data_IF_271581545567
#
_entry.id   IF_271581545567
#
_cell.length_a   1.000
_cell.length_b   1.000
_cell.length_c   1.000
_cell.angle_alpha   90.00
_cell.angle_beta   90.00
_cell.angle_gamma   90.00
#
_symmetry.space_group_name_H-M   'P 1'
#
loop_
_entity.id
_entity.type
_entity.pdbx_description
1 polymer ?
#
# COMPACT_ATOMS: atom_id res chain seq x y z
N UNK A 1 -50.08 -5.20 35.25
CA UNK A 1 -48.18 -5.20 35.49
C UNK A 1 -47.45 -4.67 34.55
N UNK A 2 -46.90 -3.59 34.86
CA UNK A 2 -46.65 -2.76 34.39
C UNK A 2 -45.19 -2.83 33.83
N UNK A 3 -44.67 -3.00 32.54
CA UNK A 3 -43.84 -3.64 31.64
C UNK A 3 -42.77 -2.30 31.66
N UNK A 4 -41.51 -2.37 32.57
CA UNK A 4 -40.77 -1.66 32.60
C UNK A 4 -40.19 -1.66 31.07
N UNK A 5 -40.16 -0.53 30.21
CA UNK A 5 -39.23 -0.17 29.40
C UNK A 5 -38.32 -0.07 29.38
N UNK A 6 -36.80 -0.76 29.48
CA UNK A 6 -35.78 0.10 29.74
C UNK A 6 -34.98 0.63 28.38
N UNK A 7 -34.92 1.57 27.99
CA UNK A 7 -34.30 2.54 26.84
C UNK A 7 -32.99 1.70 26.94
N UNK A 8 -32.42 0.33 25.51
CA UNK A 8 -31.49 0.21 25.19
C UNK A 8 -30.56 1.51 24.87
N UNK A 9 -29.26 1.52 25.09
CA UNK A 9 -28.70 2.84 24.83
C UNK A 9 -28.09 3.37 24.11
N UNK A 10 -28.80 3.24 22.12
CA UNK A 10 -27.89 3.40 21.42
C UNK A 10 -27.47 4.63 21.19
N UNK A 11 -27.13 5.78 22.05
CA UNK A 11 -26.25 6.71 21.98
C UNK A 11 -24.64 5.96 22.19
N UNK A 12 -24.47 4.70 22.56
CA UNK A 12 -23.10 4.32 22.71
C UNK A 12 -22.47 3.46 21.40
N UNK A 13 -23.99 3.32 20.22
CA UNK A 13 -23.37 2.63 18.87
C UNK A 13 -23.02 3.75 18.03
N UNK A 14 -23.24 5.21 18.55
CA UNK A 14 -22.97 6.37 17.31
C UNK A 14 -22.04 6.91 17.98
N UNK A 15 -21.06 6.69 19.18
CA UNK A 15 -19.18 6.12 18.78
C UNK A 15 -18.36 5.76 18.91
N UNK A 16 -18.58 5.01 17.56
CA UNK A 16 -17.79 3.97 16.85
C UNK A 16 -17.18 5.65 16.26
N UNK A 17 -16.21 6.35 16.83
CA UNK A 17 -15.51 7.58 16.64
C UNK A 17 -14.73 6.40 15.56
N UNK A 18 -14.20 6.77 13.93
CA UNK A 18 -13.81 6.05 13.10
C UNK A 18 -12.26 6.83 13.64
N UNK A 19 -11.81 6.48 14.82
CA UNK A 19 -10.31 6.41 14.88
C UNK A 19 -9.95 6.49 13.23
N UNK A 20 -9.02 6.87 13.08
CA UNK A 20 -8.49 7.15 11.67
C UNK A 20 -7.36 5.80 11.98
N UNK A 21 -7.91 4.91 11.33
CA UNK A 21 -6.78 3.99 11.33
C UNK A 21 -5.87 4.37 10.53
N UNK A 22 -4.80 4.90 11.32
CA UNK A 22 -3.43 5.41 10.09
C UNK A 22 -2.70 3.84 10.79
N UNK A 23 -2.92 3.52 9.35
CA UNK A 23 -1.81 2.39 8.57
C UNK A 23 -0.56 3.19 8.27
N UNK A 24 0.34 2.67 9.39
CA UNK A 24 1.81 3.88 8.69
C UNK A 24 2.56 3.44 7.44
N UNK A 25 2.55 3.28 6.43
CA UNK A 25 2.60 2.23 5.81
C UNK A 25 4.15 2.92 4.91
N UNK A 26 5.36 2.60 4.70
CA UNK A 26 6.50 3.60 3.92
C UNK A 26 6.54 3.20 2.51
N UNK A 27 6.52 3.17 1.44
CA UNK A 27 6.79 3.62 0.35
C UNK A 27 8.17 3.75 0.14
N UNK A 28 9.23 3.71 -0.41
CA UNK A 28 10.63 3.42 -0.86
C UNK A 28 11.16 3.48 -2.61
N UNK A 29 11.32 4.57 -2.95
CA UNK A 29 11.37 5.39 -4.40
C UNK A 29 12.72 4.81 -4.63
N UNK A 30 12.86 3.81 -5.99
CA UNK A 30 14.34 4.03 -6.28
C UNK A 30 14.36 4.62 -7.51
N UNK A 31 14.83 5.21 -7.70
CA UNK A 31 15.22 5.87 -9.52
C UNK A 31 16.80 5.54 -10.12
N UNK A 32 17.06 5.45 -11.19
CA UNK A 32 18.25 5.69 -11.62
C UNK A 32 18.98 6.80 -11.25
N UNK A 33 18.05 8.23 -11.26
CA UNK A 33 18.96 9.80 -11.13
C UNK A 33 17.96 10.22 -9.67
N UNK A 34 18.76 11.30 -9.24
CA UNK A 34 18.38 12.06 -7.76
C UNK A 34 17.14 12.82 -8.44
N UNK A 35 16.97 13.52 -9.74
CA UNK A 35 15.69 14.24 -9.94
C UNK A 35 14.12 13.53 -10.77
N UNK A 36 14.27 12.42 -10.91
CA UNK A 36 13.46 11.55 -11.08
C UNK A 36 13.01 10.86 -10.00
N UNK A 37 13.80 10.50 -8.97
CA UNK A 37 13.90 9.88 -7.53
C UNK A 37 12.95 11.41 -6.59
N UNK A 38 13.47 12.43 -6.51
CA UNK A 38 12.72 13.59 -5.96
C UNK A 38 11.24 14.10 -6.69
N UNK A 39 11.47 14.06 -7.94
CA UNK A 39 9.99 14.47 -8.68
C UNK A 39 8.96 13.15 -8.35
N UNK A 40 9.20 11.99 -8.46
CA UNK A 40 8.07 11.15 -8.04
C UNK A 40 8.02 10.89 -6.64
N UNK A 41 8.98 10.91 -5.58
CA UNK A 41 8.65 11.09 -4.30
C UNK A 41 7.84 12.40 -4.13
N UNK A 42 7.62 13.70 -4.63
CA UNK A 42 7.16 14.82 -4.21
C UNK A 42 5.76 14.61 -4.52
N UNK A 43 5.58 14.33 -5.79
CA UNK A 43 4.18 13.88 -6.65
C UNK A 43 3.57 12.63 -5.61
N UNK A 44 4.14 11.74 -5.19
CA UNK A 44 3.13 10.73 -4.01
C UNK A 44 3.09 11.40 -3.07
N UNK A 45 4.04 12.73 -2.54
CA UNK A 45 3.78 13.12 -1.00
C UNK A 45 2.23 14.03 -1.16
N UNK A 46 2.51 14.91 -2.30
CA UNK A 46 1.40 15.64 -2.55
C UNK A 46 0.05 15.38 -3.05
N UNK A 47 0.37 13.82 -3.13
CA UNK A 47 -0.57 13.16 -3.80
C UNK A 47 -1.76 12.48 -2.13
N UNK A 48 -0.89 12.55 -1.17
CA UNK A 48 -1.60 11.47 -0.14
C UNK A 48 -1.14 12.81 0.97
N UNK A 49 -1.26 14.59 0.92
CA UNK A 49 -1.35 15.03 2.47
C UNK A 49 -2.70 15.18 2.70
N UNK A 50 -3.31 15.43 2.15
CA UNK A 50 -4.62 15.57 1.85
C UNK A 50 -5.21 14.15 2.73
N UNK A 51 -4.95 13.07 2.94
CA UNK A 51 -5.11 11.55 2.92
C UNK A 51 -5.31 12.14 4.57
N UNK A 52 -6.05 12.29 5.30
CA UNK A 52 -6.22 11.81 6.65
C UNK A 52 -6.13 10.36 7.46
N UNK A 53 -6.11 9.56 6.28
CA UNK A 53 -6.21 8.25 6.94
C UNK A 53 -5.26 7.56 6.96
N UNK A 54 -4.20 7.80 6.19
CA UNK A 54 -2.98 7.35 6.64
C UNK A 54 -1.72 8.27 6.31
N UNK A 55 -0.62 7.71 7.17
CA UNK A 55 0.48 8.64 6.87
C UNK A 55 1.42 7.75 6.10
N UNK A 56 1.79 8.36 4.91
CA UNK A 56 2.34 7.47 3.86
C UNK A 56 3.71 8.24 4.42
N UNK A 57 4.66 7.33 4.71
CA UNK A 57 6.24 8.14 4.70
C UNK A 57 7.06 7.77 3.02
N UNK A 58 7.38 8.71 2.76
CA UNK A 58 8.04 8.30 1.48
C UNK A 58 9.53 8.50 1.58
N UNK A 59 10.21 7.65 1.45
CA UNK A 59 11.72 7.89 1.19
C UNK A 59 11.96 7.20 -0.11
N UNK A 60 13.41 8.17 -0.35
CA UNK A 60 13.74 8.12 -2.08
C UNK A 60 15.20 7.93 -1.48
N UNK A 61 15.87 6.82 -2.90
CA UNK A 61 17.07 6.16 -2.86
C UNK A 61 17.33 6.65 -4.51
N UNK A 62 18.62 6.47 -4.80
CA UNK A 62 19.12 5.84 -6.00
C UNK A 62 19.30 5.11 -6.18
N UNK A 63 19.10 4.24 -7.41
CA UNK A 63 19.55 2.84 -7.67
C UNK A 63 21.30 2.70 -7.48
N UNK A 64 21.59 1.72 -6.88
CA UNK A 64 23.04 1.08 -7.54
C UNK A 64 23.41 0.89 -9.22
N UNK A 65 24.51 1.45 -9.50
CA UNK A 65 25.09 1.35 -10.55
C UNK A 65 24.70 -0.28 -11.57
N UNK A 66 24.90 -1.27 -10.47
CA UNK A 66 24.87 -2.41 -11.08
C UNK A 66 23.77 -3.23 -10.95
N UNK A 67 22.70 -2.47 -10.59
CA UNK A 67 21.37 -2.84 -10.51
C UNK A 67 20.63 -2.06 -11.60
N UNK A 68 20.77 -0.80 -11.79
CA UNK A 68 20.21 -0.20 -13.14
C UNK A 68 20.80 -0.44 -14.54
N UNK A 69 22.06 -1.16 -14.46
CA UNK A 69 22.65 -1.97 -15.68
C UNK A 69 21.83 -3.44 -16.12
N UNK A 70 21.74 -3.85 -14.87
CA UNK A 70 21.06 -5.34 -14.69
C UNK A 70 19.48 -5.16 -15.36
N UNK A 71 18.78 -4.06 -14.40
CA UNK A 71 17.51 -3.59 -14.95
C UNK A 71 17.00 -3.70 -15.89
N UNK A 72 17.80 -2.71 -16.94
CA UNK A 72 18.31 -2.23 -18.33
C UNK A 72 18.40 -3.52 -19.14
N UNK A 73 19.40 -4.40 -18.94
CA UNK A 73 19.52 -5.69 -19.59
C UNK A 73 18.04 -6.46 -19.80
N UNK A 74 17.70 -6.58 -18.34
CA UNK A 74 16.69 -7.54 -18.36
C UNK A 74 15.54 -7.06 -19.08
N UNK A 75 15.13 -8.66 -20.05
CA UNK A 75 13.85 -8.33 -20.82
C UNK A 75 12.53 -9.10 -19.82
N UNK A 76 13.09 -9.98 -19.24
CA UNK A 76 12.17 -10.69 -18.48
C UNK A 76 11.24 -10.26 -17.12
N UNK A 77 10.20 -9.89 -17.01
CA UNK A 77 10.19 -8.84 -15.73
C UNK A 77 9.59 -9.67 -14.67
N UNK A 78 9.61 -11.15 -14.85
CA UNK A 78 10.15 -12.15 -13.38
C UNK A 78 11.71 -12.41 -13.00
N UNK A 79 12.69 -12.28 -14.03
CA UNK A 79 13.78 -12.29 -13.61
C UNK A 79 14.72 -10.87 -13.38
N UNK A 80 13.50 -9.79 -13.45
CA UNK A 80 13.68 -8.61 -12.82
C UNK A 80 13.56 -8.28 -11.35
N UNK A 81 12.07 -8.92 -11.12
CA UNK A 81 11.96 -9.49 -9.59
C UNK A 81 12.67 -10.24 -9.11
N UNK A 82 13.37 -11.54 -9.15
CA UNK A 82 14.58 -11.83 -9.15
C UNK A 82 16.19 -11.15 -8.39
N UNK A 83 16.20 -10.72 -9.19
CA UNK A 83 17.48 -9.32 -9.17
C UNK A 83 17.16 -8.45 -8.42
N UNK A 84 15.95 -7.86 -7.80
CA UNK A 84 15.67 -7.14 -6.71
C UNK A 84 15.63 -7.29 -5.30
N UNK A 85 15.22 -8.90 -5.52
CA UNK A 85 15.16 -9.54 -4.49
C UNK A 85 16.30 -10.19 -4.10
N UNK A 86 16.99 -10.20 -4.84
CA UNK A 86 18.55 -10.60 -4.69
C UNK A 86 19.40 -9.33 -4.08
N UNK A 87 19.10 -8.82 -3.97
CA UNK A 87 19.72 -7.38 -3.72
C UNK A 87 19.00 -6.49 -2.87
N UNK A 88 17.49 -6.11 -2.60
CA UNK A 88 16.70 -5.42 -1.40
C UNK A 88 15.89 -6.06 -0.99
N UNK A 89 16.12 -6.41 0.24
CA UNK A 89 15.26 -6.99 1.38
C UNK A 89 13.91 -6.83 1.32
N UNK A 90 12.77 -7.74 0.49
CA UNK A 90 11.76 -7.66 0.12
C UNK A 90 10.36 -8.25 1.47
N UNK A 91 11.32 -8.38 2.57
CA UNK A 91 10.93 -9.01 3.96
C UNK A 91 10.30 -7.99 4.64
N UNK A 92 10.82 -6.26 4.38
CA UNK A 92 10.46 -5.49 5.60
C UNK A 92 8.65 -5.85 5.47
N UNK A 93 8.21 -5.72 6.46
CA UNK A 93 6.73 -5.43 6.85
C UNK A 93 6.27 -4.04 6.76
N UNK A 94 4.95 -3.77 5.59
CA UNK A 94 4.82 -2.23 6.04
C UNK A 94 5.50 -1.31 5.08
N UNK A 95 6.46 -1.76 4.31
CA UNK A 95 7.10 -1.54 2.44
C UNK A 95 6.75 -1.68 1.68
N UNK A 96 6.37 -1.30 0.93
CA UNK A 96 6.62 -0.77 -0.55
C UNK A 96 7.60 -0.65 -1.41
N UNK A 97 8.07 -1.16 -2.26
CA UNK A 97 9.37 -1.03 -3.24
C UNK A 97 8.95 -0.35 -4.50
N UNK A 98 9.23 0.64 -4.93
CA UNK A 98 8.54 1.05 -5.94
C UNK A 98 10.21 1.20 -6.64
N UNK A 99 10.57 0.43 -7.88
CA UNK A 99 12.01 0.24 -8.48
C UNK A 99 11.96 1.14 -10.19
N UNK A 100 12.47 1.81 -10.90
CA UNK A 100 12.52 2.43 -11.88
C UNK A 100 13.31 1.29 -12.66
N UNK A 101 12.26 0.93 -13.81
CA UNK A 101 12.76 -0.21 -14.97
C UNK A 101 12.62 0.63 -16.24
N UNK A 102 13.02 0.86 -16.94
CA UNK A 102 13.03 1.75 -18.62
C UNK A 102 12.37 0.59 -19.36
N UNK A 103 12.64 -0.57 -19.55
CA UNK A 103 12.25 -1.63 -20.50
C UNK A 103 11.07 -2.13 -20.09
N UNK A 104 10.01 -1.18 -19.51
CA UNK A 104 8.38 -2.09 -19.18
C UNK A 104 7.90 -1.20 -20.38
N UNK A 105 6.35 -2.38 -20.93
CA UNK A 105 5.40 -2.16 -21.62
C UNK A 105 4.52 -1.21 -20.93
N UNK A 106 4.16 -1.21 -20.05
CA UNK A 106 3.09 0.01 -19.15
C UNK A 106 4.13 1.03 -18.12
N UNK A 107 3.36 2.02 -17.80
CA UNK A 107 4.14 2.93 -17.31
C UNK A 107 4.23 2.89 -15.45
N UNK A 108 3.57 1.47 -15.25
CA UNK A 108 3.16 1.06 -13.28
C UNK A 108 3.14 -0.50 -14.21
N UNK A 109 4.19 -1.55 -12.86
CA UNK A 109 4.04 -2.74 -13.03
C UNK A 109 3.89 -3.37 -11.51
N UNK A 110 2.64 -3.47 -10.98
CA UNK A 110 3.04 -4.55 -9.36
C UNK A 110 3.45 -5.69 -9.55
N UNK A 111 4.41 -6.33 -9.52
CA UNK A 111 5.21 -7.70 -9.68
C UNK A 111 4.60 -8.40 -8.29
N UNK A 112 4.82 -8.12 -7.47
CA UNK A 112 4.55 -8.78 -6.02
C UNK A 112 3.62 -7.87 -5.15
N UNK A 113 3.32 -8.55 -3.59
CA UNK A 113 2.25 -7.68 -2.96
C UNK A 113 3.10 -6.64 -2.62
N UNK A 114 4.55 -6.29 -2.42
CA UNK A 114 5.45 -5.32 -1.84
C UNK A 114 6.25 -4.93 -3.02
N UNK A 115 6.19 -5.16 -4.59
CA UNK A 115 7.18 -4.55 -4.94
C UNK A 115 6.75 -4.06 -6.65
N UNK A 116 6.59 -3.16 -6.56
CA UNK A 116 6.37 -2.65 -8.53
C UNK A 116 7.39 -1.73 -8.65
N UNK A 117 7.32 -1.86 -9.96
CA UNK A 117 7.66 -1.19 -11.39
C UNK A 117 7.58 0.41 -11.71
N UNK A 118 8.43 1.05 -12.02
CA UNK A 118 7.72 2.45 -12.84
C UNK A 118 8.87 2.76 -14.15
N UNK A 119 8.21 3.00 -14.95
CA UNK A 119 9.32 2.82 -16.24
C UNK A 119 9.88 4.38 -15.94
N UNK A 120 9.04 5.66 -15.68
CA UNK A 120 9.62 7.09 -15.72
C UNK A 120 9.34 8.02 -14.91
N UNK A 121 9.53 9.60 -14.78
CA UNK A 121 9.05 10.63 -13.92
C UNK A 121 7.16 10.69 -14.31
N UNK A 122 7.06 10.31 -15.68
CA UNK A 122 5.74 10.42 -16.36
C UNK A 122 4.69 9.54 -15.96
N UNK A 123 5.16 8.15 -15.33
CA UNK A 123 4.30 7.50 -14.36
C UNK A 123 4.06 7.72 -13.00
N UNK A 124 4.41 9.07 -12.83
CA UNK A 124 3.67 9.64 -11.49
C UNK A 124 2.19 9.12 -11.16
N UNK A 125 1.51 9.63 -12.31
CA UNK A 125 0.15 9.69 -11.63
C UNK A 125 -0.59 8.16 -11.90
N UNK A 126 -0.18 7.70 -12.91
CA UNK A 126 -0.54 6.14 -12.28
C UNK A 126 -0.02 5.39 -11.56
N UNK A 127 1.00 5.42 -10.78
CA UNK A 127 1.74 5.28 -9.73
C UNK A 127 0.75 5.70 -8.40
N UNK A 128 0.33 7.11 -8.78
CA UNK A 128 -0.33 7.41 -7.79
C UNK A 128 -2.08 6.49 -7.46
N UNK A 129 -2.82 6.78 -8.74
CA UNK A 129 -3.64 5.74 -8.74
C UNK A 129 -3.19 4.19 -8.54
N UNK A 130 -2.45 3.89 -8.85
CA UNK A 130 -2.24 2.37 -8.10
C UNK A 130 -2.21 2.13 -6.89
N UNK A 131 -1.53 2.96 -6.25
CA UNK A 131 -1.33 3.23 -4.44
C UNK A 131 -2.63 3.54 -3.86
N UNK A 132 -3.69 4.56 -4.39
CA UNK A 132 -4.77 4.48 -4.04
C UNK A 132 -5.61 3.05 -4.22
N UNK A 133 -5.65 2.33 -5.27
CA UNK A 133 -6.16 1.66 -5.23
C UNK A 133 -5.31 0.11 -4.27
N UNK A 134 -4.53 0.10 -4.22
CA UNK A 134 -3.38 -0.74 -3.03
C UNK A 134 -4.18 -0.62 -1.96
N UNK A 135 -3.92 0.44 -1.17
CA UNK A 135 -4.21 1.04 -0.09
C UNK A 135 -5.95 0.60 0.03
N UNK A 136 -6.28 0.96 -0.75
CA UNK A 136 -7.95 0.32 -0.69
C UNK A 136 -8.09 -0.56 -0.26
N UNK A 137 -7.49 -1.33 -1.33
CA UNK A 137 -7.78 -2.92 -1.72
C UNK A 137 -7.38 -3.82 -0.32
N UNK A 138 -6.04 -3.31 0.21
CA UNK A 138 -5.52 -3.85 1.92
C UNK A 138 -6.39 -3.58 2.74
N UNK A 139 -7.41 -2.37 2.90
CA UNK A 139 -8.31 -2.19 3.83
C UNK A 139 -9.68 -2.73 3.55
N UNK A 140 -10.10 -3.21 2.28
CA UNK A 140 -11.39 -3.97 2.41
C UNK A 140 -10.69 -5.61 2.98
N UNK A 141 -9.70 -5.85 2.68
CA UNK A 141 -8.95 -7.56 2.67
C UNK A 141 -9.16 -7.58 4.35
N UNK A 142 -8.66 -5.97 4.78
CA UNK A 142 -8.07 -6.46 6.36
C UNK A 142 -9.74 -6.16 7.39
N UNK A 143 -10.58 -5.58 6.87
CA UNK A 143 -11.76 -5.94 7.37
C UNK A 143 -12.17 -6.75 7.05
N UNK A 144 -12.38 -7.27 6.22
CA UNK A 144 -12.66 -8.65 6.26
C UNK A 144 -12.47 -9.76 7.01
N UNK A 145 -10.92 -10.08 7.14
CA UNK A 145 -10.04 -10.70 8.24
C UNK A 145 -10.34 -10.37 9.69
N UNK A 146 -10.42 -8.83 9.83
CA UNK A 146 -11.04 -8.70 11.27
C UNK A 146 -11.86 -9.06 11.47
N UNK A 147 -13.46 -9.05 10.81
CA UNK A 147 -14.23 -9.78 10.92
C UNK A 147 -13.85 -11.53 11.43
N UNK A 148 -13.27 -11.57 12.38
CA UNK A 148 -13.91 -12.72 13.14
C UNK A 148 -15.02 -12.43 13.36
N UNK A 149 -15.43 -13.83 12.41
CA UNK A 149 -17.12 -13.81 12.44
C UNK A 149 -17.43 -14.06 14.11
N UNK A 150 -18.66 -13.01 13.69
CA UNK A 150 -19.33 -12.72 15.21
C UNK A 150 -19.81 -13.90 15.92
N UNK A 151 -18.87 -13.86 17.39
CA UNK A 151 -18.91 -14.94 17.94
C UNK A 151 -20.56 -14.86 18.52
N UNK A 152 -21.26 -13.65 17.98
CA UNK A 152 -22.92 -13.99 18.60
C UNK A 152 -23.60 -15.30 18.05
N UNK A 153 -22.87 -15.62 16.69
CA UNK A 153 -23.44 -16.97 15.68
C UNK A 153 -23.26 -18.17 16.56
N UNK A 154 -22.50 -18.02 17.57
CA UNK A 154 -22.02 -19.07 18.89
C UNK A 154 -23.27 -19.90 19.95
N UNK A 155 -24.35 -18.46 20.25
CA UNK A 155 -25.10 -18.74 21.33
C UNK A 155 -26.27 -19.37 21.17
N UNK A 156 -26.56 -20.86 20.80
CA UNK A 156 -27.75 -21.45 21.78
C UNK A 156 -28.81 -21.12 20.71
N UNK A 157 -29.20 -22.10 19.89
CA UNK A 157 -30.23 -22.98 19.36
C UNK A 157 -31.05 -23.19 21.22
N UNK A 158 -31.95 -22.81 21.50
CA UNK A 158 -32.62 -23.51 22.91
C UNK A 158 -33.33 -24.99 22.37
N UNK A 159 -33.35 -26.11 23.52
CA UNK A 159 -33.14 -27.60 22.74
C UNK A 159 -34.80 -27.63 22.38
#
# INVERSE_FOLDING_TARGET
>A
TEVYRVALPYDKISSFDALPHSIASEVKVLANDEATAAEISGLIEKAFEDSELINLKVTKAVLSDDLHHTLNSVADEQEAVEEVAGRLELSAHNQLLLVQRTPLFQDCWLAQERLAFFRDATAAPTIVQVLKQWVYQTKVLAGVRTEVADAARRQRFPP
#
